data_IF_614693794891
#
_entry.id   IF_614693794891
#
_cell.length_a   1.000
_cell.length_b   1.000
_cell.length_c   1.000
_cell.angle_alpha   90.00
_cell.angle_beta   90.00
_cell.angle_gamma   90.00
#
_symmetry.space_group_name_H-M   'P 1'
#
loop_
_entity.id
_entity.type
_entity.pdbx_description
1 polymer ?
#
# COMPACT_ATOMS: atom_id res chain seq x y z
N UNK A 1 -62.15 29.42 17.95
CA UNK A 1 -63.67 29.51 17.51
C UNK A 1 -63.31 30.34 16.18
N UNK A 2 -63.72 29.27 14.81
CA UNK A 2 -63.63 30.43 13.15
C UNK A 2 -62.50 30.78 13.10
N UNK A 3 -61.89 30.36 12.44
CA UNK A 3 -62.12 29.89 10.54
C UNK A 3 -60.98 30.40 9.74
N UNK A 4 -60.09 29.94 9.36
CA UNK A 4 -59.16 30.32 8.11
C UNK A 4 -59.48 29.36 7.00
N UNK A 5 -59.94 29.62 5.57
CA UNK A 5 -59.89 28.83 4.66
C UNK A 5 -58.59 28.11 3.80
N UNK A 6 -59.01 26.64 3.34
CA UNK A 6 -59.17 25.90 2.69
C UNK A 6 -57.74 26.66 1.25
N UNK A 7 -56.49 25.59 0.50
CA UNK A 7 -57.06 25.06 -0.55
C UNK A 7 -55.95 23.72 -0.43
N UNK A 8 -57.21 23.45 -0.88
CA UNK A 8 -56.30 21.40 -1.55
C UNK A 8 -56.63 21.52 -2.83
N UNK A 9 -55.74 21.18 -3.99
CA UNK A 9 -55.56 20.14 -5.07
C UNK A 9 -53.71 19.89 -5.44
N UNK A 10 -53.69 19.25 -5.43
CA UNK A 10 -54.17 17.60 -5.75
C UNK A 10 -54.28 17.30 -7.44
N UNK A 11 -53.64 17.56 -8.40
CA UNK A 11 -53.99 16.01 -9.28
C UNK A 11 -52.56 16.42 -10.27
N UNK A 12 -52.14 14.81 -10.30
CA UNK A 12 -52.00 13.69 -11.72
C UNK A 12 -50.68 14.25 -12.45
N UNK A 13 -49.77 13.19 -12.23
CA UNK A 13 -48.68 12.49 -13.31
C UNK A 13 -49.58 11.69 -14.51
N UNK A 14 -48.51 11.01 -15.37
CA UNK A 14 -47.93 11.26 -16.46
C UNK A 14 -48.83 11.14 -18.23
N UNK A 15 -48.16 11.02 -19.35
CA UNK A 15 -47.77 10.06 -19.21
C UNK A 15 -45.93 10.06 -20.79
N UNK A 16 -45.15 9.08 -20.62
CA UNK A 16 -44.47 8.94 -21.63
C UNK A 16 -44.03 8.59 -23.13
N UNK A 17 -43.23 8.94 -23.27
CA UNK A 17 -42.91 8.99 -24.64
C UNK A 17 -41.88 7.82 -24.79
N UNK A 18 -42.57 6.86 -25.16
CA UNK A 18 -41.47 5.76 -25.62
C UNK A 18 -41.04 5.50 -27.20
N UNK A 19 -40.16 4.93 -27.49
CA UNK A 19 -39.76 4.00 -28.50
C UNK A 19 -38.97 4.84 -30.12
N UNK A 20 -38.30 4.46 -29.96
CA UNK A 20 -37.77 3.78 -31.62
C UNK A 20 -36.68 3.14 -32.00
N UNK A 21 -36.01 2.25 -31.34
CA UNK A 21 -35.41 1.23 -31.35
C UNK A 21 -36.17 0.20 -33.09
N UNK A 22 -34.87 0.11 -33.83
CA UNK A 22 -34.82 -1.02 -35.38
C UNK A 22 -35.51 -0.32 -36.50
N UNK A 23 -34.61 -0.61 -37.46
CA UNK A 23 -34.66 -1.10 -38.98
C UNK A 23 -33.31 -1.20 -39.05
N UNK A 24 -32.65 -2.42 -39.11
CA UNK A 24 -32.57 -3.14 -39.86
C UNK A 24 -32.18 -3.04 -41.36
N UNK A 25 -31.39 -3.17 -42.35
CA UNK A 25 -30.90 -3.95 -43.74
C UNK A 25 -30.61 -3.43 -44.87
N UNK A 26 -29.90 -3.47 -45.33
CA UNK A 26 -29.66 -3.52 -46.71
C UNK A 26 -29.39 -2.82 -47.78
N UNK A 27 -28.06 -2.35 -47.99
CA UNK A 27 -27.52 -2.65 -49.58
C UNK A 27 -26.20 -3.08 -49.97
N UNK A 28 -25.65 -3.49 -50.65
CA UNK A 28 -24.91 -3.85 -51.79
C UNK A 28 -23.38 -3.03 -51.78
N UNK A 29 -22.42 -3.78 -51.68
CA UNK A 29 -21.76 -4.22 -53.07
C UNK A 29 -20.76 -5.46 -53.26
N UNK A 30 -21.15 -6.41 -53.91
CA UNK A 30 -20.18 -7.48 -54.48
C UNK A 30 -19.52 -7.29 -55.39
N UNK A 31 -18.22 -8.13 -55.46
CA UNK A 31 -17.33 -8.05 -56.62
C UNK A 31 -16.40 -7.53 -57.09
N UNK A 32 -15.51 -8.88 -56.70
CA UNK A 32 -14.54 -9.47 -57.63
C UNK A 32 -14.01 -10.90 -56.89
N UNK A 33 -14.60 -11.77 -56.98
CA UNK A 33 -13.79 -13.35 -57.63
C UNK A 33 -12.82 -12.87 -58.86
N UNK A 34 -11.88 -13.82 -58.86
CA UNK A 34 -10.68 -14.23 -60.04
C UNK A 34 -9.84 -14.08 -60.12
N UNK A 35 -8.53 -14.62 -59.78
CA UNK A 35 -8.34 -16.66 -60.97
C UNK A 35 -7.56 -17.07 -60.49
N UNK A 36 -7.06 -18.36 -60.13
CA UNK A 36 -6.66 -19.49 -60.92
C UNK A 36 -5.08 -18.83 -61.43
N UNK A 37 -4.31 -20.06 -61.29
CA UNK A 37 -4.16 -21.28 -61.19
C UNK A 37 -2.80 -21.73 -61.05
N UNK A 38 -2.35 -23.05 -60.40
CA UNK A 38 -1.27 -23.99 -60.46
C UNK A 38 -0.14 -23.58 -61.04
N UNK A 39 1.04 -24.40 -60.68
CA UNK A 39 1.71 -25.94 -60.87
C UNK A 39 2.50 -26.32 -59.59
N UNK A 40 2.26 -27.36 -59.85
CA UNK A 40 2.51 -28.79 -59.16
C UNK A 40 4.07 -29.38 -59.96
N UNK A 41 4.53 -30.14 -59.27
CA UNK A 41 5.83 -31.04 -59.88
C UNK A 41 7.30 -30.33 -59.66
N UNK A 42 8.12 -30.64 -59.80
CA UNK A 42 8.56 -32.36 -59.31
C UNK A 42 10.22 -32.45 -58.52
N UNK A 43 10.29 -33.48 -57.46
CA UNK A 43 11.86 -33.97 -57.23
C UNK A 43 13.10 -33.30 -56.69
N UNK A 44 14.01 -33.90 -55.46
CA UNK A 44 14.32 -34.94 -55.63
C UNK A 44 14.86 -35.00 -54.45
N UNK A 45 14.66 -36.38 -53.62
CA UNK A 45 15.36 -36.77 -52.32
C UNK A 45 16.73 -36.33 -52.44
N UNK A 46 17.07 -35.85 -50.69
CA UNK A 46 18.13 -35.73 -50.57
C UNK A 46 18.15 -36.10 -48.87
N UNK A 47 18.78 -37.69 -48.17
CA UNK A 47 18.69 -37.87 -47.06
C UNK A 47 19.66 -36.47 -46.31
N UNK A 48 18.81 -36.58 -45.15
CA UNK A 48 19.48 -35.58 -44.25
C UNK A 48 19.29 -36.13 -42.60
N UNK A 49 20.17 -36.68 -42.23
CA UNK A 49 21.33 -37.14 -41.04
C UNK A 49 20.45 -36.65 -39.73
N UNK A 50 19.14 -37.30 -39.19
CA UNK A 50 18.52 -36.66 -37.73
C UNK A 50 19.81 -36.66 -36.98
N UNK A 51 20.58 -35.71 -36.72
CA UNK A 51 21.10 -35.05 -35.64
C UNK A 51 19.74 -34.59 -34.74
N UNK A 52 19.34 -35.16 -33.74
CA UNK A 52 18.56 -34.80 -32.56
C UNK A 52 19.14 -33.74 -32.15
N UNK A 53 19.22 -32.36 -32.33
CA UNK A 53 19.50 -31.33 -30.84
C UNK A 53 18.81 -31.54 -30.30
N UNK A 54 18.56 -32.03 -29.35
CA UNK A 54 18.06 -31.36 -28.01
C UNK A 54 18.08 -29.92 -27.73
N UNK A 55 16.65 -29.49 -28.17
CA UNK A 55 16.61 -27.76 -27.65
C UNK A 55 16.31 -27.79 -26.69
N UNK A 56 17.37 -27.72 -25.48
CA UNK A 56 16.54 -27.42 -24.34
C UNK A 56 16.11 -25.99 -24.12
N UNK A 57 14.53 -26.23 -23.97
CA UNK A 57 14.05 -24.93 -23.94
C UNK A 57 14.47 -24.19 -22.52
N UNK A 58 15.51 -23.33 -22.98
CA UNK A 58 16.02 -22.64 -21.89
C UNK A 58 14.47 -21.42 -21.84
N UNK A 59 13.56 -21.79 -20.61
CA UNK A 59 12.63 -20.95 -20.54
C UNK A 59 13.13 -19.60 -19.92
N UNK A 60 12.96 -18.59 -20.83
CA UNK A 60 13.70 -17.56 -20.50
C UNK A 60 13.30 -17.00 -18.94
N UNK A 61 14.51 -16.41 -18.19
CA UNK A 61 13.95 -15.89 -16.83
C UNK A 61 12.86 -15.32 -16.61
N UNK A 62 11.83 -15.89 -16.37
CA UNK A 62 11.09 -14.57 -16.03
C UNK A 62 11.47 -12.92 -15.94
N UNK A 63 10.96 -11.73 -16.31
CA UNK A 63 11.58 -10.84 -15.53
C UNK A 63 11.82 -10.94 -14.42
N UNK A 64 13.02 -10.61 -13.90
CA UNK A 64 13.01 -10.68 -12.50
C UNK A 64 12.27 -9.02 -12.26
N UNK A 65 11.14 -8.57 -11.84
CA UNK A 65 10.13 -7.82 -11.04
C UNK A 65 10.90 -7.76 -10.14
N UNK A 66 12.35 -6.70 -10.10
CA UNK A 66 12.90 -5.69 -9.28
C UNK A 66 11.54 -4.93 -8.47
N UNK A 67 10.73 -5.57 -7.64
CA UNK A 67 10.32 -4.25 -6.57
C UNK A 67 10.93 -3.54 -6.22
N UNK A 68 11.40 -2.30 -6.94
CA UNK A 68 11.35 -1.16 -6.47
C UNK A 68 10.32 -0.94 -5.34
N UNK A 69 11.07 -1.10 -4.41
CA UNK A 69 10.04 -0.69 -3.19
C UNK A 69 9.55 0.77 -3.11
N UNK A 70 8.13 0.90 -3.28
CA UNK A 70 7.72 2.21 -3.35
C UNK A 70 8.03 3.42 -1.99
N UNK A 71 8.60 2.72 -0.88
CA UNK A 71 8.53 2.96 0.55
C UNK A 71 10.03 3.45 0.64
N UNK A 72 10.27 4.54 1.04
CA UNK A 72 11.66 5.10 1.46
C UNK A 72 11.12 5.61 3.22
N UNK A 73 12.36 4.89 3.59
CA UNK A 73 12.47 4.37 4.97
C UNK A 73 13.81 5.52 5.48
N UNK A 74 13.50 6.10 6.37
CA UNK A 74 14.85 6.89 7.28
C UNK A 74 15.10 7.07 8.59
N UNK A 75 16.15 7.04 9.13
CA UNK A 75 16.37 6.70 10.65
C UNK A 75 17.15 7.97 11.13
N UNK A 76 16.76 8.78 12.04
CA UNK A 76 17.33 10.18 12.13
C UNK A 76 17.59 9.82 13.77
N UNK A 77 19.01 10.39 14.55
CA UNK A 77 19.01 10.35 15.90
C UNK A 77 19.35 12.22 16.02
N UNK A 78 19.27 12.41 17.29
CA UNK A 78 19.59 13.98 17.64
C UNK A 78 20.25 14.49 17.10
N UNK A 79 21.19 14.16 16.95
CA UNK A 79 22.80 14.62 16.58
C UNK A 79 22.02 15.59 14.77
N UNK A 80 21.62 15.22 14.03
CA UNK A 80 20.81 14.96 12.90
C UNK A 80 19.54 14.92 12.67
N UNK A 81 18.61 15.10 13.92
CA UNK A 81 16.76 14.88 14.04
C UNK A 81 16.69 16.52 13.46
N UNK A 82 16.89 17.58 13.52
CA UNK A 82 16.98 18.95 12.79
C UNK A 82 17.31 19.16 11.49
N UNK A 83 18.54 18.15 10.77
CA UNK A 83 18.62 17.79 9.22
C UNK A 83 17.11 16.72 8.91
N UNK A 84 17.03 15.24 9.93
CA UNK A 84 16.25 14.63 9.51
C UNK A 84 14.34 14.80 8.64
N UNK A 85 13.89 16.29 9.57
CA UNK A 85 12.93 17.18 9.54
C UNK A 85 13.15 17.97 7.90
N UNK A 86 14.23 18.41 7.46
CA UNK A 86 14.41 19.19 6.23
C UNK A 86 14.25 18.45 4.81
N UNK A 87 13.98 16.87 5.12
CA UNK A 87 13.22 16.18 4.14
C UNK A 87 11.94 16.30 3.67
N UNK A 88 11.42 16.42 4.91
CA UNK A 88 9.91 16.38 4.66
C UNK A 88 9.30 18.17 4.47
N UNK A 89 8.45 17.86 3.67
CA UNK A 89 7.47 19.51 3.45
C UNK A 89 7.76 20.52 4.66
N UNK A 90 7.73 21.35 4.26
CA UNK A 90 8.38 22.38 5.00
C UNK A 90 7.13 22.94 5.87
N UNK A 91 5.93 22.80 5.22
CA UNK A 91 5.12 23.65 6.45
C UNK A 91 4.90 21.77 7.95
N UNK A 92 4.71 20.83 6.86
CA UNK A 92 5.14 19.83 7.63
C UNK A 92 6.49 19.89 8.83
N UNK A 93 7.79 19.94 8.73
CA UNK A 93 8.65 20.05 9.13
C UNK A 93 8.56 21.01 10.30
N UNK A 94 8.15 21.76 10.27
CA UNK A 94 7.84 23.68 10.80
C UNK A 94 6.46 23.31 11.61
N UNK A 95 5.66 22.24 11.68
CA UNK A 95 4.63 21.95 13.10
C UNK A 95 5.47 20.67 13.54
N UNK A 96 6.00 20.11 13.12
CA UNK A 96 7.00 18.85 14.20
C UNK A 96 7.51 19.52 15.24
N UNK A 97 7.63 18.45 16.58
CA UNK A 97 8.62 18.78 17.76
C UNK A 97 9.98 18.55 16.88
N UNK A 98 10.84 18.99 17.88
CA UNK A 98 12.33 18.28 17.59
C UNK A 98 12.44 17.23 18.97
N UNK A 99 13.40 16.29 18.02
CA UNK A 99 13.24 14.82 19.20
C UNK A 99 13.94 15.24 20.32
N UNK A 100 13.86 14.75 21.37
CA UNK A 100 14.90 14.81 22.67
C UNK A 100 16.22 14.06 22.85
N UNK A 101 16.89 13.86 23.56
CA UNK A 101 18.03 13.20 23.64
C UNK A 101 18.28 11.73 23.47
N UNK A 102 16.88 10.93 24.00
CA UNK A 102 16.72 9.52 24.21
C UNK A 102 16.30 8.99 23.11
N UNK A 103 15.43 10.30 21.81
CA UNK A 103 15.21 9.33 21.26
C UNK A 103 15.31 9.71 19.72
N UNK A 104 14.61 8.72 19.01
CA UNK A 104 15.43 8.46 17.63
C UNK A 104 13.99 8.83 16.81
N UNK A 105 14.00 9.70 15.39
CA UNK A 105 13.08 9.89 14.58
C UNK A 105 12.95 8.71 13.44
N UNK A 106 11.72 8.34 12.86
CA UNK A 106 11.89 7.19 11.68
C UNK A 106 10.45 7.75 11.42
N UNK A 107 11.16 8.14 9.73
CA UNK A 107 10.24 8.51 8.45
C UNK A 107 10.05 7.88 7.47
N UNK A 108 8.68 7.29 7.28
CA UNK A 108 8.39 6.15 6.28
C UNK A 108 7.60 6.83 5.53
N UNK A 109 7.98 7.25 4.34
CA UNK A 109 7.36 7.62 3.17
C UNK A 109 7.35 6.82 2.17
N UNK A 110 5.99 6.99 1.74
CA UNK A 110 5.49 5.74 0.62
C UNK A 110 5.50 6.86 -0.75
N UNK A 111 5.52 6.70 -1.40
CA UNK A 111 5.50 7.57 -3.05
C UNK A 111 4.20 7.32 -3.46
N UNK A 112 3.45 7.98 -4.56
CA UNK A 112 2.17 7.89 -4.93
C UNK A 112 2.57 6.71 -5.87
N UNK A 113 0.94 5.85 -5.04
CA UNK A 113 0.83 4.56 -5.56
C UNK A 113 -0.48 4.91 -6.72
N UNK A 114 -0.08 3.89 -7.82
CA UNK A 114 -1.79 3.95 -8.57
C UNK A 114 -2.30 2.88 -7.03
N UNK A 115 -4.20 3.69 -7.74
CA UNK A 115 -5.12 3.00 -6.36
C UNK A 115 -4.51 2.75 -4.93
N UNK A 116 -4.63 3.78 -4.67
CA UNK A 116 -4.00 3.43 -3.24
C UNK A 116 -4.71 3.35 -2.39
N UNK A 117 -5.66 3.20 -2.41
CA UNK A 117 -7.07 2.58 -1.49
C UNK A 117 -7.10 0.92 -1.41
N UNK A 118 -6.11 0.28 -2.50
CA UNK A 118 -5.80 -1.35 -2.16
C UNK A 118 -4.83 -1.60 -1.24
N UNK A 119 -3.71 -0.67 -0.72
CA UNK A 119 -2.46 -0.37 -0.06
C UNK A 119 -2.94 -0.67 1.56
N UNK A 120 -2.08 -1.17 2.12
CA UNK A 120 -1.71 -1.39 3.79
C UNK A 120 -0.69 -0.75 4.14
N UNK A 121 -0.39 -0.14 5.10
CA UNK A 121 0.97 -0.11 5.56
C UNK A 121 0.84 -0.41 6.73
N UNK A 122 1.79 -1.85 6.79
CA UNK A 122 1.84 -2.28 8.60
C UNK A 122 3.51 -2.13 8.75
N UNK A 123 3.24 -1.79 10.19
CA UNK A 123 4.57 -1.05 10.81
C UNK A 123 4.17 -1.59 12.41
N UNK A 124 5.56 -2.23 12.61
CA UNK A 124 5.68 -3.34 13.67
C UNK A 124 6.90 -2.33 14.65
N UNK A 125 6.77 -1.61 15.70
CA UNK A 125 7.36 -1.39 16.44
C UNK A 125 7.99 -2.25 17.66
N UNK A 126 9.56 -2.14 18.20
CA UNK A 126 10.27 -3.44 18.99
C UNK A 126 11.42 -3.70 19.21
N UNK A 127 12.02 -4.59 19.51
CA UNK A 127 13.41 -4.53 20.04
C UNK A 127 13.99 -5.75 19.55
N UNK A 128 15.38 -6.45 18.93
CA UNK A 128 16.06 -7.28 18.55
C UNK A 128 17.00 -7.63 19.99
N UNK A 129 16.55 -8.50 20.18
CA UNK A 129 17.39 -8.87 21.40
C UNK A 129 17.32 -10.56 21.66
N UNK A 130 18.76 -10.86 22.27
CA UNK A 130 18.71 -12.76 21.99
C UNK A 130 17.87 -13.22 23.12
N UNK A 131 16.47 -13.90 22.58
CA UNK A 131 16.21 -14.26 23.35
C UNK A 131 16.06 -16.09 23.30
N UNK A 132 15.95 -16.79 24.50
CA UNK A 132 16.11 -18.12 24.92
C UNK A 132 14.39 -18.49 24.89
N UNK A 133 14.24 -19.63 25.50
CA UNK A 133 13.23 -20.28 25.27
C UNK A 133 11.82 -19.52 25.96
N UNK A 134 11.88 -18.54 26.76
CA UNK A 134 11.15 -17.32 27.38
C UNK A 134 10.48 -16.49 26.55
N UNK A 135 9.19 -16.36 26.51
CA UNK A 135 8.75 -15.72 25.80
C UNK A 135 8.46 -14.13 26.53
N UNK A 136 9.48 -13.34 25.76
CA UNK A 136 9.61 -12.04 26.32
C UNK A 136 8.01 -11.18 25.54
N UNK A 137 8.22 -10.21 26.07
CA UNK A 137 6.96 -8.95 25.51
C UNK A 137 7.82 -8.05 25.98
N UNK A 138 7.23 -7.33 25.08
CA UNK A 138 7.41 -5.44 25.13
C UNK A 138 5.94 -4.62 25.97
N UNK A 139 6.82 -3.69 26.79
CA UNK A 139 5.21 -2.63 27.30
C UNK A 139 5.83 -1.48 26.90
N UNK A 140 4.78 -0.72 26.62
CA UNK A 140 4.58 0.75 26.45
C UNK A 140 3.47 1.55 25.28
N UNK A 141 3.25 2.43 25.16
CA UNK A 141 1.90 2.83 24.46
C UNK A 141 2.30 3.83 23.56
N UNK A 142 2.37 3.25 22.26
CA UNK A 142 1.80 4.09 20.84
C UNK A 142 0.60 5.35 20.95
N UNK A 143 0.98 6.49 20.80
CA UNK A 143 0.21 7.39 20.65
C UNK A 143 0.03 8.04 19.37
N UNK A 144 -1.20 8.33 19.10
CA UNK A 144 -1.34 8.81 18.01
C UNK A 144 -1.54 10.06 18.00
N UNK A 145 -0.59 11.38 17.81
CA UNK A 145 -0.67 13.10 18.33
C UNK A 145 -1.36 13.44 17.25
N UNK A 146 -1.96 14.28 16.93
CA UNK A 146 -2.55 15.13 15.61
C UNK A 146 -1.63 15.99 15.62
N UNK A 147 -1.28 16.72 14.48
CA UNK A 147 -0.63 18.07 14.29
C UNK A 147 -1.62 19.20 14.36
N UNK A 148 -1.43 19.90 15.11
CA UNK A 148 -1.76 21.67 14.64
C UNK A 148 -1.40 22.37 13.84
N UNK A 149 -2.46 22.30 12.78
CA UNK A 149 -2.26 23.44 11.59
C UNK A 149 -2.87 24.40 11.51
N UNK A 150 -2.38 25.66 11.30
CA UNK A 150 -3.26 26.78 11.18
C UNK A 150 -4.40 26.45 9.73
N UNK A 151 -5.38 26.66 10.04
CA UNK A 151 -6.59 26.71 8.42
C UNK A 151 -5.83 27.41 7.46
N UNK A 152 -4.87 28.06 7.52
CA UNK A 152 -4.18 28.62 6.12
C UNK A 152 -3.17 27.93 5.84
N UNK A 153 -2.60 26.76 6.17
CA UNK A 153 -1.80 25.93 6.31
C UNK A 153 -2.30 24.78 5.90
N UNK A 154 -2.96 24.03 6.40
CA UNK A 154 -3.79 23.20 6.31
C UNK A 154 -3.79 22.87 4.87
N UNK A 155 -4.35 23.68 3.98
CA UNK A 155 -4.83 23.77 2.77
C UNK A 155 -3.75 23.78 1.97
N UNK A 156 -2.03 23.92 2.35
CA UNK A 156 -1.25 24.15 1.67
C UNK A 156 -0.21 22.74 2.20
N UNK A 157 -0.48 22.06 3.08
CA UNK A 157 -0.15 20.61 4.01
C UNK A 157 -0.09 20.23 2.30
N UNK A 158 0.43 19.56 1.13
CA UNK A 158 -0.09 19.20 0.02
C UNK A 158 0.04 17.76 0.22
N UNK A 159 0.27 16.76 1.27
CA UNK A 159 0.64 15.57 1.55
C UNK A 159 -0.41 14.75 2.31
N UNK A 160 -1.56 15.56 3.45
CA UNK A 160 -2.93 15.29 4.09
C UNK A 160 -1.90 14.46 5.28
N UNK A 161 -0.81 14.47 5.80
CA UNK A 161 -0.43 14.10 7.26
C UNK A 161 -1.16 14.86 7.80
N UNK A 162 -1.61 14.20 8.95
CA UNK A 162 -2.83 14.86 10.17
C UNK A 162 -2.41 14.60 11.66
N UNK A 163 -1.20 13.82 11.73
CA UNK A 163 -1.24 12.86 12.78
C UNK A 163 0.67 12.77 12.59
N UNK A 164 1.62 12.46 14.20
CA UNK A 164 2.35 11.90 14.02
C UNK A 164 2.26 10.28 15.20
N UNK A 165 3.27 9.93 15.38
CA UNK A 165 3.17 8.61 15.97
C UNK A 165 4.34 9.23 16.78
N UNK A 166 3.89 8.55 18.58
CA UNK A 166 5.13 8.93 19.64
C UNK A 166 4.97 7.75 21.06
N UNK A 167 6.23 7.64 20.88
CA UNK A 167 6.53 6.58 21.91
C UNK A 167 7.30 6.98 23.35
N UNK A 168 6.84 6.97 24.23
CA UNK A 168 7.77 7.78 25.02
C UNK A 168 8.87 6.54 25.72
N UNK A 169 8.09 5.83 26.30
CA UNK A 169 9.28 4.81 26.79
C UNK A 169 8.81 3.23 26.13
N UNK A 170 9.44 1.69 26.33
CA UNK A 170 9.64 0.46 26.07
C UNK A 170 10.29 -0.02 26.85
N UNK A 171 9.74 -0.77 27.45
CA UNK A 171 10.24 -1.62 28.52
C UNK A 171 10.08 -3.07 28.53
N UNK A 172 10.75 -4.24 29.06
CA UNK A 172 10.68 -5.64 28.98
C UNK A 172 9.55 -5.56 30.20
N UNK A 173 8.04 -6.45 29.82
CA UNK A 173 7.16 -6.55 30.62
C UNK A 173 7.62 -7.96 31.10
N UNK A 174 7.30 -7.97 32.60
CA UNK A 174 7.64 -9.31 33.77
C UNK A 174 7.08 -10.42 32.78
N UNK A 175 7.76 -11.86 32.98
CA UNK A 175 7.62 -12.98 32.12
C UNK A 175 8.14 -13.90 33.69
N UNK A 176 7.45 -15.21 33.41
CA UNK A 176 7.98 -16.47 34.25
C UNK A 176 9.19 -16.93 33.64
N UNK A 177 10.28 -17.03 34.05
CA UNK A 177 11.70 -17.56 33.82
C UNK A 177 11.87 -18.79 33.93
N UNK A 178 11.79 -19.65 32.56
CA UNK A 178 12.01 -21.04 33.01
C UNK A 178 13.50 -21.38 32.95
N UNK A 179 14.42 -22.38 33.14
CA UNK A 179 15.30 -22.76 33.07
C UNK A 179 15.14 -23.63 31.20
N UNK A 180 16.66 -22.77 30.29
CA UNK A 180 16.08 -23.05 29.00
C UNK A 180 17.52 -23.55 28.78
N UNK A 181 17.22 -25.00 28.16
CA UNK A 181 18.37 -25.64 27.71
C UNK A 181 19.26 -25.13 26.35
N UNK A 182 18.54 -24.43 25.62
CA UNK A 182 18.64 -24.12 24.44
C UNK A 182 19.43 -22.39 24.28
N UNK A 183 20.38 -22.56 23.01
CA UNK A 183 21.11 -21.04 22.91
C UNK A 183 20.32 -20.36 22.14
N UNK A 184 20.17 -19.25 23.06
CA UNK A 184 19.57 -17.51 22.60
C UNK A 184 19.99 -17.64 20.90
N UNK A 185 18.63 -16.85 20.48
CA UNK A 185 18.78 -16.29 19.23
C UNK A 185 17.85 -14.87 19.26
N UNK A 186 18.87 -14.57 18.42
CA UNK A 186 18.46 -12.94 17.39
C UNK A 186 17.06 -12.82 17.24
N UNK A 187 16.44 -12.71 18.14
CA UNK A 187 14.92 -12.63 17.62
C UNK A 187 13.78 -11.50 17.73
N UNK A 188 12.87 -10.67 16.76
CA UNK A 188 12.69 -9.11 17.01
C UNK A 188 11.33 -9.49 18.02
N UNK A 189 11.58 -9.08 19.15
CA UNK A 189 10.40 -8.67 20.08
C UNK A 189 9.66 -7.99 19.25
N UNK A 190 7.90 -7.89 19.07
CA UNK A 190 7.43 -6.42 18.90
C UNK A 190 6.83 -5.80 20.13
N UNK A 191 6.82 -4.89 20.37
CA UNK A 191 5.54 -4.10 20.86
C UNK A 191 3.81 -4.14 20.98
N UNK A 192 3.26 -4.50 21.44
CA UNK A 192 1.64 -4.86 21.24
C UNK A 192 1.26 -5.47 20.11
N UNK A 193 0.32 -4.82 19.59
CA UNK A 193 -0.44 -5.41 18.24
C UNK A 193 0.71 -4.36 17.26
N UNK A 194 -0.02 -4.63 16.17
CA UNK A 194 0.80 -4.14 14.74
C UNK A 194 0.02 -3.03 14.27
N UNK A 195 1.00 -1.81 14.37
CA UNK A 195 -0.07 -0.79 13.73
C UNK A 195 -0.47 -0.59 12.02
N UNK A 196 -1.50 -1.36 11.59
CA UNK A 196 -2.16 -1.05 10.24
C UNK A 196 -2.77 0.85 10.15
N UNK A 197 -1.77 1.28 9.38
CA UNK A 197 -2.05 2.47 8.75
C UNK A 197 -3.18 2.62 7.01
N UNK A 198 -3.70 3.17 6.98
CA UNK A 198 -4.86 3.14 5.79
C UNK A 198 -4.00 3.97 4.77
N UNK A 199 -4.61 4.02 3.21
CA UNK A 199 -4.25 4.11 2.12
C UNK A 199 -4.17 5.85 2.40
N UNK A 200 -4.87 6.54 2.71
CA UNK A 200 -5.15 8.07 3.30
C UNK A 200 -3.99 9.01 3.70
N UNK A 201 -3.07 8.06 4.68
CA UNK A 201 -2.33 8.51 5.36
C UNK A 201 -0.67 7.83 5.27
N UNK A 202 -0.37 7.39 3.80
CA UNK A 202 0.58 7.12 3.57
C UNK A 202 1.93 8.04 3.21
N UNK A 203 1.35 9.32 2.45
CA UNK A 203 2.22 10.13 2.23
C UNK A 203 4.00 10.03 3.32
N UNK A 204 3.70 10.57 4.66
CA UNK A 204 4.96 10.71 5.12
C UNK A 204 4.06 10.04 6.64
N UNK A 205 4.78 9.14 7.43
CA UNK A 205 4.79 8.93 8.36
C UNK A 205 5.65 8.58 9.41
N UNK A 206 5.43 9.36 10.51
CA UNK A 206 6.82 10.35 11.16
C UNK A 206 6.49 9.43 12.95
N UNK A 207 7.09 8.65 13.32
CA UNK A 207 7.38 8.19 14.38
C UNK A 207 8.85 8.45 15.31
N UNK A 208 8.37 8.87 16.69
CA UNK A 208 9.51 9.11 17.62
C UNK A 208 9.86 8.12 18.74
N UNK A 209 10.68 7.69 18.56
CA UNK A 209 10.77 6.22 19.21
C UNK A 209 12.12 6.57 19.59
N UNK A 210 11.87 5.67 21.08
CA UNK A 210 13.55 5.59 21.87
C UNK A 210 14.01 5.05 21.73
N UNK A 211 15.35 5.17 21.68
CA UNK A 211 16.66 5.30 21.15
C UNK A 211 16.53 3.55 19.90
N UNK A 212 16.52 2.77 21.44
CA UNK A 212 16.83 1.64 21.51
C UNK A 212 15.72 0.83 20.80
N UNK A 213 14.69 1.30 20.52
CA UNK A 213 13.27 0.96 19.65
C UNK A 213 14.05 0.78 18.00
N UNK A 214 13.70 -0.57 17.25
CA UNK A 214 13.76 -0.37 16.04
C UNK A 214 12.29 -0.39 15.55
N UNK A 215 11.93 -0.08 14.27
CA UNK A 215 10.72 -0.51 13.66
C UNK A 215 11.30 -1.22 12.34
N UNK A 216 9.96 -1.38 11.79
CA UNK A 216 10.24 -2.43 10.63
C UNK A 216 8.61 -2.55 10.13
N UNK A 217 8.69 -2.34 8.62
CA UNK A 217 7.71 -1.93 8.02
C UNK A 217 7.22 -3.03 7.23
N UNK A 218 6.12 -3.74 6.30
CA UNK A 218 5.77 -4.07 4.89
C UNK A 218 4.55 -3.29 4.77
N UNK A 219 4.38 -3.68 3.67
CA UNK A 219 3.24 -2.87 2.14
C UNK A 219 2.53 -3.98 1.93
N UNK A 220 1.27 -3.87 2.51
CA UNK A 220 0.52 -5.02 1.55
C UNK A 220 -0.28 -4.13 0.51
N UNK A 221 -0.56 -4.96 -0.39
CA UNK A 221 -1.95 -4.53 -1.05
C UNK A 221 -3.13 -5.61 -1.06
N UNK A 222 -4.15 -5.16 -1.15
CA UNK A 222 -5.43 -6.35 -1.13
C UNK A 222 -5.45 -6.86 -2.68
N UNK A 223 -5.83 -7.90 -3.05
CA UNK A 223 -5.77 -8.27 -4.04
C UNK A 223 -7.41 -7.75 -4.64
N UNK A 224 -7.81 -7.55 -6.10
CA UNK A 224 -8.79 -6.33 -6.26
C UNK A 224 -10.06 -7.24 -6.79
N UNK A 225 -10.35 -9.02 -6.43
CA UNK A 225 -11.33 -9.82 -6.62
C UNK A 225 -11.60 -9.69 -5.37
N UNK A 226 -13.05 -9.28 -4.84
CA UNK A 226 -14.23 -9.09 -3.96
C UNK A 226 -14.45 -10.67 -3.30
N UNK A 227 -14.49 -11.79 -2.70
CA UNK A 227 -15.55 -12.72 -2.56
C UNK A 227 -16.56 -12.70 -1.60
N UNK A 228 -18.01 -13.30 -2.39
CA UNK A 228 -18.96 -13.51 -1.23
C UNK A 228 -18.90 -14.61 -0.53
N UNK A 229 -18.93 -14.49 0.97
CA UNK A 229 -19.72 -15.56 1.87
C UNK A 229 -21.09 -15.85 1.71
N UNK A 230 -21.73 -16.74 1.23
CA UNK A 230 -22.71 -17.37 1.12
C UNK A 230 -23.19 -18.27 2.26
#
# INVERSE_FOLDING_TARGET
>A
MILKKKNQATHQVPPKITTAIYLFAEKRRLISMLTSSKKALLRMSTMLISLSVIQACQATPAPEVVLTSPVTSQVFHQDNGATALKGLDKILAANLPKPTANQAVHIIKVDTLPEASQYQLQVQIGLNIMQDCNQRRLMGEVQKIPLAFDANQAAKTSQGVTHYYWLESLMEAPMVTLPCIEAKKATFVQLGETLLIESGEFSENVFYLPQQAQLRYRLWRATETWQYSQ
#
